data_IF_546164587788
#
_entry.id   IF_546164587788
#
_cell.length_a   1.000
_cell.length_b   1.000
_cell.length_c   1.000
_cell.angle_alpha   90.00
_cell.angle_beta   90.00
_cell.angle_gamma   90.00
#
_symmetry.space_group_name_H-M   'P 1'
#
loop_
_entity.id
_entity.type
_entity.pdbx_description
1 polymer ?
#
# COMPACT_ATOMS: atom_id res chain seq x y z
N UNK A 1 -21.30 3.58 -0.47
CA UNK A 1 -20.96 2.47 1.34
C UNK A 1 -19.53 2.18 1.50
N UNK A 2 -19.17 1.84 2.54
CA UNK A 2 -18.26 0.85 2.62
C UNK A 2 -18.56 -0.41 2.50
N UNK A 3 -17.71 -1.18 1.19
CA UNK A 3 -17.99 -2.42 1.06
C UNK A 3 -18.09 -3.67 2.71
N UNK A 4 -18.87 -4.24 2.80
CA UNK A 4 -19.02 -5.19 3.85
C UNK A 4 -17.94 -6.44 3.86
N UNK A 5 -16.82 -6.21 4.36
CA UNK A 5 -15.73 -7.23 3.99
C UNK A 5 -15.89 -8.04 5.36
N UNK A 6 -15.15 -9.10 5.15
CA UNK A 6 -15.50 -10.76 5.87
C UNK A 6 -14.62 -10.44 7.12
N UNK A 7 -14.46 -11.32 8.25
CA UNK A 7 -13.49 -11.64 8.98
C UNK A 7 -12.40 -10.37 9.75
N UNK A 8 -11.24 -10.90 8.92
CA UNK A 8 -10.11 -9.78 9.45
C UNK A 8 -10.08 -8.91 8.32
N UNK A 9 -10.48 -8.87 7.48
CA UNK A 9 -10.46 -7.85 6.54
C UNK A 9 -11.39 -7.07 6.75
N UNK A 10 -12.54 -6.88 7.22
CA UNK A 10 -13.44 -5.86 8.11
C UNK A 10 -13.32 -5.30 9.11
N UNK A 11 -12.43 -6.33 9.82
CA UNK A 11 -11.92 -5.49 10.98
C UNK A 11 -10.60 -4.57 10.62
N UNK A 12 -9.90 -4.79 9.86
CA UNK A 12 -8.67 -3.92 9.10
C UNK A 12 -9.58 -2.48 8.66
N UNK A 13 -10.77 -2.95 7.49
CA UNK A 13 -11.40 -1.62 7.39
C UNK A 13 -12.09 -1.16 8.30
N UNK A 14 -12.41 -1.54 9.21
CA UNK A 14 -12.89 -0.62 11.09
C UNK A 14 -11.95 0.22 11.25
N UNK A 15 -10.66 -0.72 11.72
CA UNK A 15 -9.22 0.32 11.78
C UNK A 15 -8.72 1.30 11.35
N UNK A 16 -8.76 1.18 9.93
CA UNK A 16 -8.48 2.37 8.55
C UNK A 16 -9.35 3.46 9.34
N UNK A 17 -10.82 3.33 9.15
CA UNK A 17 -11.85 4.04 9.07
C UNK A 17 -11.64 5.16 10.25
N UNK A 18 -11.79 3.87 11.36
CA UNK A 18 -11.06 5.00 13.13
C UNK A 18 -9.96 5.60 13.24
N UNK A 19 -8.95 4.78 12.62
CA UNK A 19 -8.18 5.68 12.38
C UNK A 19 -7.66 6.73 11.79
N UNK A 20 -8.78 7.00 10.23
CA UNK A 20 -8.40 8.31 9.44
C UNK A 20 -9.43 9.34 10.01
N UNK A 21 -10.30 8.63 10.76
CA UNK A 21 -11.51 9.79 11.71
C UNK A 21 -10.90 10.36 13.05
N UNK A 22 -9.48 9.95 13.63
CA UNK A 22 -9.22 10.45 14.52
C UNK A 22 -8.04 11.36 13.89
N UNK A 23 -7.74 11.52 13.07
CA UNK A 23 -6.93 12.73 11.64
C UNK A 23 -7.43 13.52 11.79
N UNK A 24 -8.80 13.48 11.61
CA UNK A 24 -10.23 14.22 11.09
C UNK A 24 -10.07 14.41 9.57
N UNK A 25 -10.23 13.11 9.32
CA UNK A 25 -10.63 12.83 7.58
C UNK A 25 -12.16 12.98 7.92
N UNK A 26 -12.70 13.37 6.70
CA UNK A 26 -13.95 13.74 6.14
C UNK A 26 -14.71 12.38 6.28
N UNK A 27 -15.75 11.99 6.30
CA UNK A 27 -16.80 10.82 5.88
C UNK A 27 -16.54 11.04 4.25
N UNK A 28 -16.58 11.14 3.42
CA UNK A 28 -15.95 11.15 2.17
C UNK A 28 -15.05 10.81 2.17
N UNK A 29 -13.66 11.17 2.38
CA UNK A 29 -12.41 10.67 2.51
C UNK A 29 -12.25 9.29 3.16
N UNK A 30 -12.54 9.00 4.56
CA UNK A 30 -13.76 7.98 5.11
C UNK A 30 -14.12 6.72 4.24
N UNK A 31 -14.72 7.30 3.74
CA UNK A 31 -15.83 6.68 2.37
C UNK A 31 -14.77 6.21 1.61
N UNK A 32 -14.21 6.78 0.82
CA UNK A 32 -13.31 6.98 -0.46
C UNK A 32 -12.27 5.86 -0.04
N UNK A 33 -11.59 6.17 1.21
CA UNK A 33 -10.32 4.83 1.38
C UNK A 33 -11.10 3.79 1.87
N UNK A 34 -12.23 3.39 2.18
CA UNK A 34 -13.00 2.14 2.57
C UNK A 34 -12.97 1.39 0.96
N UNK A 35 -13.23 2.18 0.21
CA UNK A 35 -13.90 1.58 -1.20
C UNK A 35 -12.35 1.40 -2.06
N UNK A 36 -11.47 1.77 -1.74
CA UNK A 36 -9.94 1.69 -2.21
C UNK A 36 -9.41 0.44 -1.13
N UNK A 37 -9.39 0.17 -0.32
CA UNK A 37 -9.41 -0.69 0.82
C UNK A 37 -9.62 -2.00 0.25
N UNK A 38 -11.53 -1.78 -0.09
CA UNK A 38 -12.37 -3.05 -0.59
C UNK A 38 -11.98 -3.62 -1.93
N UNK A 39 -11.18 -2.56 -2.68
CA UNK A 39 -11.05 -2.74 -4.22
C UNK A 39 -9.83 -3.78 -3.86
N UNK A 40 -8.87 -3.12 -3.19
CA UNK A 40 -7.22 -3.90 -3.01
C UNK A 40 -7.71 -5.17 -2.55
N UNK A 41 -8.29 -5.51 -1.58
CA UNK A 41 -9.00 -6.69 -0.81
C UNK A 41 -9.43 -8.36 -1.91
N UNK A 42 -10.18 -7.67 -3.10
CA UNK A 42 -11.12 -8.16 -3.81
C UNK A 42 -10.31 -9.27 -4.21
N UNK A 43 -8.81 -9.24 -4.89
CA UNK A 43 -8.18 -10.43 -5.69
C UNK A 43 -7.58 -11.16 -4.37
N UNK A 44 -7.43 -10.72 -3.25
CA UNK A 44 -6.84 -11.28 -1.90
C UNK A 44 -8.39 -12.35 -1.31
N UNK A 45 -9.18 -11.92 -1.35
CA UNK A 45 -10.53 -12.69 -0.49
C UNK A 45 -10.81 -13.73 -1.81
N UNK A 46 -10.51 -13.65 -3.37
CA UNK A 46 -10.46 -14.84 -3.80
C UNK A 46 -9.55 -15.58 -3.97
N UNK A 47 -7.82 -15.72 -3.74
CA UNK A 47 -7.14 -16.28 -4.28
C UNK A 47 -6.78 -16.81 -2.76
N UNK A 48 -6.75 -16.16 -1.87
CA UNK A 48 -6.66 -16.76 -0.30
C UNK A 48 -7.62 -17.35 0.69
N UNK A 49 -7.65 -18.47 1.21
CA UNK A 49 -8.52 -18.92 1.53
C UNK A 49 -7.87 -19.17 3.37
N UNK A 50 -6.80 -18.55 3.65
CA UNK A 50 -5.92 -18.19 4.67
C UNK A 50 -6.01 -16.79 5.37
N UNK A 51 -7.04 -16.53 6.00
CA UNK A 51 -6.93 -14.97 6.51
C UNK A 51 -5.74 -14.71 7.59
N UNK A 52 -4.46 -15.45 7.80
CA UNK A 52 -3.56 -15.41 8.12
C UNK A 52 -2.21 -15.34 7.46
N UNK A 53 -2.69 -15.39 5.99
CA UNK A 53 -1.51 -15.56 4.79
C UNK A 53 -0.35 -13.83 5.26
N UNK A 54 0.49 -14.06 5.57
CA UNK A 54 1.07 -12.48 5.59
C UNK A 54 0.58 -11.48 4.52
N UNK A 55 0.24 -11.71 3.75
CA UNK A 55 -0.02 -10.48 1.89
C UNK A 55 -1.79 -10.30 2.33
N UNK A 56 -2.61 -11.44 3.01
CA UNK A 56 -3.63 -11.10 3.42
C UNK A 56 -4.20 -9.67 3.52
N UNK A 57 -3.77 -8.91 4.75
CA UNK A 57 -3.92 -7.63 5.10
C UNK A 57 -2.88 -6.74 4.51
N UNK A 58 -1.93 -6.79 3.82
CA UNK A 58 -0.95 -6.07 3.03
C UNK A 58 -1.78 -4.65 2.97
N UNK A 59 -2.69 -4.24 2.19
CA UNK A 59 -3.63 -3.21 1.67
C UNK A 59 -3.59 -2.29 2.79
N UNK A 60 -4.18 -2.98 3.77
CA UNK A 60 -4.69 -1.99 5.00
C UNK A 60 -3.33 -1.55 6.06
N UNK A 61 -2.61 -3.01 6.12
CA UNK A 61 -1.49 -2.66 6.83
C UNK A 61 -0.34 -1.03 6.38
N UNK A 62 0.12 -1.35 5.25
CA UNK A 62 0.95 0.03 3.97
C UNK A 62 0.08 0.88 4.64
N UNK A 63 -1.48 1.39 4.49
CA UNK A 63 -1.92 2.64 5.22
C UNK A 63 -1.57 2.71 6.70
N UNK A 64 -2.04 2.02 7.31
CA UNK A 64 -2.07 2.23 8.94
C UNK A 64 -0.66 2.78 9.44
N UNK A 65 0.37 2.14 8.46
CA UNK A 65 1.74 2.60 8.47
C UNK A 65 1.80 3.96 8.90
N UNK A 66 1.09 4.84 7.73
CA UNK A 66 1.40 5.80 7.40
C UNK A 66 0.15 6.82 8.65
N UNK A 67 -0.82 6.10 8.99
CA UNK A 67 -1.70 6.68 10.01
C UNK A 67 -1.00 6.61 11.28
N UNK A 68 -0.35 6.05 11.59
CA UNK A 68 0.29 5.61 12.80
C UNK A 68 1.69 6.83 12.97
N UNK A 69 2.47 6.31 11.87
CA UNK A 69 3.89 6.34 12.03
C UNK A 69 4.29 8.08 11.42
N UNK A 70 3.32 8.38 10.01
CA UNK A 70 3.70 9.76 9.76
C UNK A 70 2.52 10.82 10.50
N UNK A 71 1.40 10.36 10.50
CA UNK A 71 0.08 11.32 10.78
C UNK A 71 0.13 12.47 9.72
N UNK A 72 -1.20 12.84 10.03
CA UNK A 72 -2.06 14.10 9.00
C UNK A 72 -1.60 13.74 7.40
N UNK A 73 -1.36 12.56 7.12
CA UNK A 73 -1.59 12.36 5.70
C UNK A 73 -2.78 12.55 4.84
N UNK A 74 -2.47 13.22 3.52
CA UNK A 74 -3.79 13.07 3.01
C UNK A 74 -4.17 11.95 2.46
N UNK A 75 -5.82 11.60 2.20
CA UNK A 75 -6.73 10.34 2.08
C UNK A 75 -6.05 10.01 0.65
N UNK A 76 -5.35 10.70 -0.29
CA UNK A 76 -4.85 10.21 -1.85
C UNK A 76 -4.35 9.56 -1.39
N UNK A 77 -3.30 10.15 -0.10
CA UNK A 77 -1.73 9.10 -0.20
C UNK A 77 -2.17 8.08 0.19
N UNK A 78 -3.14 7.75 1.42
CA UNK A 78 -3.90 6.13 2.17
C UNK A 78 -4.21 5.26 1.10
N UNK A 79 -5.21 5.92 0.00
CA UNK A 79 -5.67 5.13 -1.17
C UNK A 79 -4.93 4.48 -1.92
N UNK A 80 -3.84 5.21 -2.39
CA UNK A 80 -2.30 4.65 -3.21
C UNK A 80 -1.49 3.59 -2.18
N UNK A 81 -1.55 4.01 -0.89
CA UNK A 81 -0.93 3.09 -0.50
C UNK A 81 -1.42 1.65 -0.06
N UNK A 82 -2.97 1.81 -0.60
CA UNK A 82 -4.14 0.50 -0.37
C UNK A 82 -3.58 -0.55 -1.09
N UNK A 83 -3.79 0.86 -2.42
CA UNK A 83 -3.72 -0.28 -3.82
C UNK A 83 -2.62 0.00 -4.35
N UNK A 84 -1.28 0.17 -3.88
CA UNK A 84 0.15 0.04 -4.40
C UNK A 84 0.30 -1.50 -3.69
N UNK A 85 0.80 -2.43 -4.93
CA UNK A 85 1.10 -3.75 -4.66
C UNK A 85 2.00 -4.02 -5.40
N UNK A 86 3.14 -4.13 -5.13
CA UNK A 86 4.60 -4.13 -5.86
C UNK A 86 5.36 -5.53 -5.98
N UNK A 87 4.65 -6.65 -5.06
CA UNK A 87 5.30 -8.01 -5.07
C UNK A 87 4.40 -9.12 -5.74
N UNK A 88 3.03 -9.22 -5.62
CA UNK A 88 2.61 -9.89 -6.16
C UNK A 88 1.62 -9.74 -7.58
N UNK A 89 1.99 -9.21 -8.26
CA UNK A 89 1.43 -8.96 -9.70
C UNK A 89 -0.12 -9.55 -9.60
N UNK A 90 -0.06 -10.87 -9.56
CA UNK A 90 -1.77 -11.16 -9.58
C UNK A 90 -2.83 -10.61 -8.43
N UNK A 91 -2.29 -9.97 -7.70
CA UNK A 91 -3.60 -9.53 -6.25
C UNK A 91 -3.30 -7.75 -7.00
N UNK A 92 -2.47 -7.55 -7.75
CA UNK A 92 -2.64 -6.10 -8.05
C UNK A 92 -3.83 -5.33 -8.73
N UNK A 93 -4.71 -4.81 -8.45
CA UNK A 93 -5.99 -4.22 -9.20
C UNK A 93 -5.88 -3.83 -9.89
N UNK A 94 -6.93 -4.14 -11.11
CA UNK A 94 -6.75 -3.70 -12.46
C UNK A 94 -6.95 -1.98 -12.72
N UNK A 95 -5.79 -1.36 -13.62
CA UNK A 95 -6.09 -0.12 -13.56
C UNK A 95 -7.42 0.28 -14.24
N UNK A 96 -8.52 -0.28 -15.20
CA UNK A 96 -10.03 0.10 -15.27
C UNK A 96 -10.72 -0.06 -13.89
N UNK A 97 -10.51 -0.90 -12.95
CA UNK A 97 -11.30 -0.89 -11.78
C UNK A 97 -11.14 0.19 -10.89
N UNK A 98 -9.57 0.63 -10.84
CA UNK A 98 -9.56 1.97 -10.52
C UNK A 98 -9.88 3.06 -10.84
N UNK A 99 -9.87 3.23 -12.11
CA UNK A 99 -10.23 4.06 -12.78
C UNK A 99 -12.06 4.32 -12.51
N UNK A 100 -12.90 3.20 -12.72
CA UNK A 100 -14.19 3.38 -12.35
C UNK A 100 -14.46 3.43 -10.96
N UNK A 101 -13.80 3.52 -10.24
CA UNK A 101 -14.22 3.56 -8.48
C UNK A 101 -13.19 4.49 -7.96
N UNK A 102 -12.44 5.46 -8.76
CA UNK A 102 -11.72 5.64 -8.18
C UNK A 102 -11.02 6.92 -8.96
N UNK A 103 -11.69 6.97 -10.64
CA UNK A 103 -11.01 7.67 -11.44
C UNK A 103 -9.61 8.18 -11.92
N UNK A 104 -9.99 8.19 -13.18
CA UNK A 104 -8.20 8.34 -13.45
C UNK A 104 -7.42 9.06 -13.24
N UNK A 105 -7.58 10.13 -12.08
CA UNK A 105 -6.23 10.79 -11.41
C UNK A 105 -5.80 9.50 -10.65
N UNK A 106 -6.18 8.41 -9.73
CA UNK A 106 -5.69 7.21 -8.96
C UNK A 106 -4.61 6.87 -10.40
N UNK A 107 -5.28 6.26 -11.46
CA UNK A 107 -4.69 5.72 -12.18
C UNK A 107 -3.35 6.09 -12.44
N UNK A 108 -3.13 7.25 -12.80
CA UNK A 108 -2.42 7.82 -12.94
C UNK A 108 -1.20 8.04 -12.49
N UNK A 109 -1.32 8.15 -10.89
CA UNK A 109 -1.20 8.17 -9.86
C UNK A 109 -0.05 6.84 -9.01
N UNK A 110 -1.13 6.16 -9.33
CA UNK A 110 -0.38 4.47 -9.00
C UNK A 110 0.47 4.25 -10.53
N UNK A 111 0.32 4.55 -11.80
CA UNK A 111 1.39 4.51 -12.31
C UNK A 111 2.50 5.05 -12.50
N UNK A 112 2.42 6.40 -11.64
CA UNK A 112 3.92 6.83 -11.58
C UNK A 112 4.62 6.09 -11.04
N UNK A 113 4.38 5.25 -9.50
CA UNK A 113 5.48 4.97 -8.46
C UNK A 113 5.74 3.61 -8.93
N UNK A 114 7.49 3.95 -9.00
CA UNK A 114 8.16 2.59 -9.71
C UNK A 114 8.63 1.24 -8.70
N UNK A 115 8.21 0.26 -9.31
CA UNK A 115 8.91 -0.99 -9.08
C UNK A 115 9.41 -1.49 -8.62
N UNK A 116 10.04 -2.88 -7.16
CA UNK A 116 11.40 -2.92 -6.68
C UNK A 116 11.41 -3.35 -8.27
N UNK A 117 13.02 -3.88 -8.92
CA UNK A 117 13.69 -4.34 -10.23
C UNK A 117 13.89 -2.90 -10.95
N UNK A 118 12.85 -2.09 -11.07
CA UNK A 118 13.11 -1.25 -12.25
C UNK A 118 14.45 -0.68 -12.32
N UNK A 119 14.90 -0.80 -13.73
CA UNK A 119 16.30 0.06 -14.62
C UNK A 119 16.53 1.34 -13.78
N UNK A 120 15.82 2.01 -13.61
CA UNK A 120 16.06 3.67 -12.78
C UNK A 120 15.02 3.16 -11.69
N UNK A 121 14.94 2.77 -10.95
CA UNK A 121 14.34 2.63 -9.70
C UNK A 121 14.90 4.13 -8.61
N UNK A 122 16.03 4.27 -8.78
CA UNK A 122 16.45 5.32 -8.31
C UNK A 122 16.23 6.58 -8.24
N UNK A 123 16.16 6.81 -9.56
CA UNK A 123 16.16 8.13 -10.24
C UNK A 123 14.59 8.19 -10.34
N UNK A 124 13.82 7.51 -10.73
CA UNK A 124 12.41 7.58 -11.01
C UNK A 124 11.33 8.10 -9.16
N UNK A 125 12.08 6.93 -8.56
CA UNK A 125 11.83 7.33 -6.84
C UNK A 125 12.18 9.02 -6.94
N UNK A 126 13.14 9.52 -6.91
CA UNK A 126 13.80 10.87 -6.51
C UNK A 126 12.79 11.88 -7.23
N UNK A 127 11.92 11.59 -8.40
CA UNK A 127 11.33 12.26 -9.21
C UNK A 127 9.69 12.25 -8.41
N UNK A 128 9.55 11.24 -7.74
CA UNK A 128 8.21 11.30 -6.94
C UNK A 128 7.76 12.06 -6.19
N UNK A 129 6.68 12.85 -6.41
CA UNK A 129 6.16 14.02 -5.27
C UNK A 129 6.12 13.53 -3.94
N UNK A 130 5.79 14.43 -3.04
CA UNK A 130 5.90 13.87 -1.28
C UNK A 130 4.79 12.75 -0.91
N UNK A 131 3.35 13.08 -1.30
CA UNK A 131 2.57 12.40 -1.24
C UNK A 131 2.93 10.29 -1.97
N UNK A 132 3.06 10.03 -3.32
CA UNK A 132 3.69 9.23 -3.67
C UNK A 132 4.74 8.50 -3.27
N UNK A 133 5.64 8.86 -2.68
CA UNK A 133 7.03 8.77 -2.08
C UNK A 133 6.40 8.05 -0.70
N UNK A 134 5.57 8.62 -0.17
CA UNK A 134 5.27 8.21 1.21
C UNK A 134 4.36 7.17 1.18
N UNK A 135 3.83 6.72 -0.07
CA UNK A 135 2.66 5.50 -0.04
C UNK A 135 3.96 4.39 -0.72
N UNK A 136 4.86 5.04 -1.38
CA UNK A 136 5.67 3.82 -1.91
C UNK A 136 6.62 3.12 -0.73
N UNK A 137 7.28 3.93 0.43
CA UNK A 137 8.11 3.55 1.11
C UNK A 137 6.96 2.83 2.46
N UNK A 138 6.10 3.34 2.83
CA UNK A 138 5.41 2.66 3.59
C UNK A 138 4.81 1.22 2.98
N UNK A 139 4.50 0.85 1.54
CA UNK A 139 4.18 -0.11 1.54
C UNK A 139 5.47 -1.37 1.43
N UNK A 140 6.49 -0.63 1.19
CA UNK A 140 7.40 -1.60 1.07
C UNK A 140 8.04 -2.09 2.29
N UNK A 141 7.88 -0.85 3.39
CA UNK A 141 8.36 -0.91 4.74
C UNK A 141 7.56 -2.12 5.06
N UNK A 142 6.00 -2.09 4.67
CA UNK A 142 5.14 -3.75 4.91
C UNK A 142 5.59 -4.67 4.50
N UNK A 143 6.25 -4.82 3.52
CA UNK A 143 6.90 -6.08 3.10
C UNK A 143 8.12 -6.44 3.54
N UNK A 144 9.32 -5.51 3.73
CA UNK A 144 9.67 -5.80 4.60
C UNK A 144 9.80 -6.51 5.81
N UNK A 145 8.50 -6.23 6.66
CA UNK A 145 8.28 -6.37 8.09
C UNK A 145 7.85 -7.66 7.84
N UNK A 146 7.21 -8.31 6.31
CA UNK A 146 6.48 -9.78 6.69
C UNK A 146 7.55 -10.54 5.27
N UNK A 147 8.10 -10.05 4.36
CA UNK A 147 8.88 -10.78 4.02
C UNK A 147 9.35 -12.44 4.41
N UNK A 148 10.32 -12.21 6.31
CA UNK A 148 10.48 -13.24 6.74
C UNK A 148 8.97 -14.67 7.20
N UNK A 149 8.27 -14.56 6.33
CA UNK A 149 7.22 -14.98 6.16
C UNK A 149 6.79 -15.88 5.09
N UNK A 150 6.84 -15.13 3.67
CA UNK A 150 6.79 -15.81 2.70
C UNK A 150 7.65 -16.69 2.58
N UNK A 151 7.27 -18.17 2.34
CA UNK A 151 8.27 -19.05 2.24
C UNK A 151 8.69 -19.45 0.95
N UNK A 152 7.38 -18.86 0.02
CA UNK A 152 7.30 -18.59 -1.59
C UNK A 152 8.53 -17.73 -2.42
N UNK A 153 8.82 -16.49 -1.28
CA UNK A 153 9.54 -15.34 -2.08
C UNK A 153 10.98 -15.74 -0.94
N UNK A 154 11.32 -16.52 -0.26
CA UNK A 154 12.50 -17.06 -0.25
C UNK A 154 13.61 -16.55 -0.73
N UNK A 155 13.88 -16.48 -2.10
CA UNK A 155 15.16 -17.05 -2.76
C UNK A 155 15.05 -15.30 -3.25
N UNK A 156 14.16 -14.79 -3.22
CA UNK A 156 14.46 -13.39 -3.36
C UNK A 156 14.79 -12.54 -2.54
N UNK A 157 15.35 -12.90 -1.28
CA UNK A 157 15.61 -12.42 -0.46
C UNK A 157 17.14 -11.55 -0.26
N UNK A 158 18.15 -11.92 -1.49
CA UNK A 158 19.33 -11.67 -1.02
C UNK A 158 19.17 -10.15 -2.25
N UNK A 159 18.75 -10.51 -3.13
CA UNK A 159 18.30 -9.27 -4.47
C UNK A 159 17.55 -8.13 -3.38
N UNK A 160 16.76 -8.58 -2.81
CA UNK A 160 15.78 -7.67 -1.73
C UNK A 160 16.68 -6.44 -1.24
N UNK A 161 17.20 -7.27 -0.50
CA UNK A 161 18.21 -6.85 0.82
C UNK A 161 19.25 -5.84 -0.27
N UNK A 162 20.02 -6.26 -1.06
CA UNK A 162 20.94 -5.36 -1.87
C UNK A 162 20.11 -4.00 -2.46
N UNK A 163 18.84 -4.39 -3.30
CA UNK A 163 18.04 -3.41 -3.68
C UNK A 163 17.36 -2.60 -2.65
N UNK A 164 17.21 -2.96 -1.29
CA UNK A 164 16.89 -2.14 -0.17
C UNK A 164 17.91 -0.91 0.19
N UNK A 165 19.41 -2.00 0.45
CA UNK A 165 20.52 -0.88 1.32
C UNK A 165 20.61 -0.14 0.28
N UNK A 166 20.73 -0.28 -1.26
CA UNK A 166 21.56 0.72 -1.84
C UNK A 166 20.43 1.70 -2.88
N UNK A 167 19.00 1.41 -2.51
CA UNK A 167 18.14 2.41 -3.26
C UNK A 167 17.14 2.55 -1.70
N UNK A 168 16.16 1.91 -1.41
CA UNK A 168 15.15 2.14 -0.75
C UNK A 168 15.48 2.62 0.44
N UNK A 169 16.48 2.50 1.51
CA UNK A 169 16.95 3.05 2.56
C UNK A 169 17.31 4.00 2.35
N UNK A 170 18.44 4.57 1.22
CA UNK A 170 18.84 6.06 1.40
C UNK A 170 17.72 6.94 1.03
N UNK A 171 16.69 6.80 0.44
CA UNK A 171 15.23 7.27 -0.18
C UNK A 171 14.16 7.79 0.74
N UNK A 172 13.89 6.39 1.51
CA UNK A 172 13.18 6.49 3.17
C UNK A 172 13.91 7.40 3.87
N UNK A 173 15.07 7.68 4.13
CA UNK A 173 15.95 8.68 4.91
C UNK A 173 15.60 10.34 4.93
N UNK A 174 15.19 10.14 3.41
CA UNK A 174 14.65 11.39 2.94
C UNK A 174 13.45 11.86 2.72
N UNK A 175 12.19 11.01 2.96
CA UNK A 175 10.86 10.70 2.76
C UNK A 175 10.68 11.43 4.19
N UNK A 176 11.25 10.45 5.18
CA UNK A 176 10.24 10.44 6.50
C UNK A 176 10.85 9.75 7.23
N UNK A 177 11.60 10.35 8.89
CA UNK A 177 12.53 9.52 9.46
C UNK A 177 11.68 8.27 10.63
N UNK A 178 10.29 8.31 10.10
CA UNK A 178 10.19 6.99 11.08
C UNK A 178 9.70 5.97 10.29
N UNK A 179 9.43 5.95 8.40
CA UNK A 179 9.98 4.95 7.95
C UNK A 179 10.89 4.94 7.12
#
# INVERSE_FOLDING_TARGET
>A
MTPDLPGRAGQMGRSLSSAARAQAASEADVEALGRAFGLAMAPRLEALDDDHHPAYLHPGRSALILLRDVGAVDVSVLILACLHESVDESWRVPPEEIQATLGAAAVRAMASIPLPGDERLAERLLTLGPGLSLAAVAERLDHLRHLHQREDLLDLWAGTYEEVVATWLPFARRVHPRL
#
